data_IF_653463211992
#
_entry.id   IF_653463211992
#
_cell.length_a   1.000
_cell.length_b   1.000
_cell.length_c   1.000
_cell.angle_alpha   90.00
_cell.angle_beta   90.00
_cell.angle_gamma   90.00
#
_symmetry.space_group_name_H-M   'P 1'
#
loop_
_entity.id
_entity.type
_entity.pdbx_description
1 polymer ?
#
# COMPACT_ATOMS: atom_id res chain seq x y z
N UNK A 1 27.71 -7.88 -13.18
CA UNK A 1 26.91 -8.56 -13.05
C UNK A 1 25.63 -7.71 -12.01
N UNK A 2 24.36 -7.44 -12.56
CA UNK A 2 23.81 -6.85 -11.42
C UNK A 2 23.48 -7.86 -10.33
N UNK A 3 24.22 -8.07 -9.14
CA UNK A 3 24.06 -8.78 -8.11
C UNK A 3 22.04 -9.23 -7.92
N UNK A 4 22.10 -10.20 -8.34
CA UNK A 4 20.27 -10.45 -8.71
C UNK A 4 19.45 -10.71 -7.25
N UNK A 5 19.84 -9.56 -6.32
CA UNK A 5 18.78 -9.26 -5.26
C UNK A 5 17.90 -8.49 -5.29
N UNK A 6 16.88 -8.86 -5.94
CA UNK A 6 15.37 -8.74 -6.11
C UNK A 6 15.59 -7.54 -4.02
N UNK A 7 14.65 -6.54 -4.52
CA UNK A 7 14.58 -5.83 -3.80
C UNK A 7 12.99 -6.46 -2.78
N UNK A 8 13.11 -6.68 -1.58
CA UNK A 8 12.19 -7.19 -1.07
C UNK A 8 12.08 -6.28 0.51
N UNK A 9 10.43 -5.41 0.41
CA UNK A 9 9.79 -4.84 1.93
C UNK A 9 9.69 -5.42 2.48
N UNK A 10 9.86 -7.21 3.43
CA UNK A 10 9.77 -7.69 4.13
C UNK A 10 8.91 -6.59 5.14
N UNK A 11 9.16 -5.43 5.97
CA UNK A 11 8.78 -4.70 6.58
C UNK A 11 7.22 -4.09 6.51
N UNK A 12 7.02 -3.74 5.27
CA UNK A 12 5.86 -3.24 4.94
C UNK A 12 5.03 -4.08 3.88
N UNK A 13 5.54 -5.52 3.49
CA UNK A 13 4.76 -6.14 2.46
C UNK A 13 5.49 -7.55 3.07
N UNK A 14 5.30 -8.59 4.32
CA UNK A 14 5.67 -9.48 4.72
C UNK A 14 5.89 -11.03 3.59
N UNK A 15 4.49 -10.41 2.36
CA UNK A 15 4.41 -11.58 1.52
C UNK A 15 4.78 -11.15 -0.12
N UNK A 16 5.49 -10.43 0.20
CA UNK A 16 5.87 -9.58 -1.20
C UNK A 16 4.70 -8.51 -1.64
N UNK A 17 5.63 -8.15 -3.12
CA UNK A 17 4.74 -7.00 -3.86
C UNK A 17 3.15 -7.86 -4.33
N UNK A 18 4.14 -9.20 -5.14
CA UNK A 18 2.89 -9.59 -6.50
C UNK A 18 1.99 -10.10 -5.03
N UNK A 19 1.75 -10.12 -4.18
CA UNK A 19 0.82 -10.73 -2.98
C UNK A 19 0.13 -9.62 -2.25
N UNK A 20 0.60 -8.16 -2.47
CA UNK A 20 0.16 -7.54 -1.68
C UNK A 20 -1.07 -6.85 -1.94
N UNK A 21 -1.64 -7.35 -3.45
CA UNK A 21 -2.90 -6.55 -3.93
C UNK A 21 -2.96 -5.13 -4.88
N UNK A 22 -1.43 -4.73 -4.14
CA UNK A 22 -1.65 -3.06 -4.34
C UNK A 22 -1.09 -2.72 -5.35
N UNK A 23 -0.20 -3.57 -5.77
CA UNK A 23 0.77 -3.41 -7.19
C UNK A 23 0.22 -4.92 -8.23
N UNK A 24 0.13 -4.37 -9.63
CA UNK A 24 0.35 -5.19 -11.22
C UNK A 24 1.60 -6.07 -10.70
N UNK A 25 1.68 -7.53 -11.46
CA UNK A 25 2.25 -8.35 -11.69
C UNK A 25 3.86 -7.55 -12.23
N UNK A 26 3.67 -6.75 -13.43
CA UNK A 26 4.33 -5.92 -13.66
C UNK A 26 5.04 -4.69 -13.11
N UNK A 27 4.05 -4.15 -12.09
CA UNK A 27 4.67 -2.90 -11.43
C UNK A 27 5.77 -3.60 -10.07
N UNK A 28 5.20 -5.08 -9.91
CA UNK A 28 6.13 -5.71 -8.50
C UNK A 28 7.33 -6.45 -9.33
N UNK A 29 7.29 -6.71 -10.10
CA UNK A 29 8.76 -7.28 -10.90
C UNK A 29 9.22 -5.98 -10.86
N UNK A 30 9.15 -5.08 -11.44
CA UNK A 30 9.83 -3.78 -11.64
C UNK A 30 10.52 -3.07 -10.44
N UNK A 31 9.70 -2.98 -9.31
CA UNK A 31 9.81 -3.41 -7.66
C UNK A 31 10.96 -3.73 -7.30
N UNK A 32 10.72 -5.43 -7.58
CA UNK A 32 12.12 -6.59 -7.14
C UNK A 32 13.03 -6.02 -7.87
N UNK A 33 13.07 -5.52 -9.43
CA UNK A 33 13.87 -5.33 -10.04
C UNK A 33 15.19 -3.91 -10.51
N UNK A 34 14.25 -3.11 -9.73
CA UNK A 34 14.79 -1.53 -9.92
C UNK A 34 14.55 -0.99 -8.42
N UNK A 35 13.82 -1.43 -7.52
CA UNK A 35 13.71 -0.54 -6.10
C UNK A 35 14.80 -0.31 -5.03
N UNK A 36 15.48 -1.15 -5.43
CA UNK A 36 17.50 -0.91 -4.56
C UNK A 36 17.49 0.29 -5.43
N UNK A 37 17.86 0.29 -6.74
CA UNK A 37 18.25 1.50 -7.26
C UNK A 37 17.36 2.66 -7.30
N UNK A 38 15.70 2.66 -7.20
CA UNK A 38 15.41 3.61 -7.11
C UNK A 38 15.07 4.07 -5.63
N UNK A 39 15.40 3.23 -4.68
CA UNK A 39 15.65 3.20 -3.20
C UNK A 39 16.74 4.54 -3.19
N UNK A 40 18.20 3.93 -3.44
CA UNK A 40 19.25 4.72 -3.15
C UNK A 40 19.13 6.36 -4.44
N UNK A 41 18.62 6.47 -5.58
CA UNK A 41 18.53 7.31 -6.38
C UNK A 41 18.12 8.79 -5.32
N UNK A 42 17.12 7.78 -4.37
CA UNK A 42 15.75 8.69 -3.56
C UNK A 42 16.23 9.16 -2.52
N UNK A 43 17.21 8.41 -2.07
CA UNK A 43 17.94 8.90 -0.97
C UNK A 43 18.97 9.71 -1.12
N UNK A 44 19.83 9.58 -2.45
CA UNK A 44 20.59 10.69 -2.85
C UNK A 44 22.11 9.77 -2.31
N UNK A 45 22.10 8.29 -2.54
CA UNK A 45 23.01 7.47 -2.25
C UNK A 45 23.64 7.34 -3.43
N UNK A 46 22.74 7.29 -4.64
CA UNK A 46 23.45 7.11 -6.20
C UNK A 46 22.85 8.35 -6.74
N UNK A 47 23.83 8.44 -7.68
CA UNK A 47 23.20 9.41 -8.90
C UNK A 47 22.75 8.47 -10.22
N UNK A 48 21.68 9.54 -11.08
CA UNK A 48 21.25 9.41 -11.56
C UNK A 48 22.06 9.19 -12.98
N UNK A 49 21.90 8.14 -13.53
CA UNK A 49 23.00 7.65 -14.89
C UNK A 49 22.22 7.79 -15.84
N UNK A 50 20.79 7.68 -15.74
CA UNK A 50 19.99 7.78 -17.22
C UNK A 50 19.30 9.39 -17.50
N UNK A 51 18.54 9.34 -18.46
CA UNK A 51 17.13 10.52 -18.36
C UNK A 51 16.13 10.04 -17.96
N UNK A 52 16.17 8.60 -18.00
CA UNK A 52 14.88 7.89 -17.09
C UNK A 52 14.75 8.08 -15.34
N UNK A 53 16.11 8.33 -15.44
CA UNK A 53 16.59 7.81 -13.39
C UNK A 53 16.59 9.51 -12.77
N UNK A 54 16.57 10.61 -13.80
CA UNK A 54 16.70 11.69 -13.63
C UNK A 54 15.21 12.16 -13.95
N UNK A 55 14.35 12.34 -14.64
CA UNK A 55 12.90 12.05 -14.39
C UNK A 55 12.33 11.66 -13.58
N UNK A 56 12.63 10.41 -13.19
CA UNK A 56 11.79 10.07 -11.72
C UNK A 56 12.23 10.17 -10.64
N UNK A 57 13.54 10.90 -10.32
CA UNK A 57 13.56 11.57 -8.94
C UNK A 57 13.10 13.77 -9.34
N UNK A 58 12.76 13.78 -10.15
CA UNK A 58 11.54 14.93 -10.76
C UNK A 58 10.56 14.72 -10.41
N UNK A 59 9.65 13.28 -10.50
CA UNK A 59 8.60 12.69 -10.54
C UNK A 59 8.44 12.38 -8.86
N UNK A 60 9.24 12.04 -8.51
CA UNK A 60 9.18 11.56 -6.94
C UNK A 60 9.70 12.96 -5.77
N UNK A 61 10.11 13.75 -6.08
CA UNK A 61 10.63 14.64 -5.07
C UNK A 61 9.22 16.15 -5.88
N UNK A 62 8.22 15.83 -6.29
CA UNK A 62 7.25 16.43 -6.42
C UNK A 62 7.13 17.63 -7.52
N UNK A 63 8.49 17.71 -8.24
CA UNK A 63 8.39 18.27 -9.23
C UNK A 63 7.93 18.19 -10.69
N UNK A 64 7.35 17.18 -11.19
CA UNK A 64 6.47 16.98 -12.43
C UNK A 64 5.26 15.82 -11.40
N UNK A 65 4.39 15.75 -12.30
CA UNK A 65 3.51 14.70 -12.50
C UNK A 65 4.16 12.65 -12.46
N UNK A 66 3.84 12.09 -12.02
CA UNK A 66 4.54 10.70 -12.54
C UNK A 66 3.73 10.35 -13.95
N UNK A 67 4.53 10.26 -14.88
CA UNK A 67 4.41 9.90 -15.85
C UNK A 67 4.30 8.40 -16.70
N UNK A 68 5.81 8.56 -16.22
CA UNK A 68 6.84 6.98 -16.27
C UNK A 68 5.96 6.29 -15.50
N UNK A 69 6.19 4.54 -15.38
CA UNK A 69 5.70 3.39 -15.00
C UNK A 69 6.43 3.10 -13.49
N UNK A 70 7.70 4.26 -13.65
CA UNK A 70 8.95 4.00 -12.98
C UNK A 70 8.47 4.85 -11.21
N UNK A 71 7.91 6.40 -12.11
CA UNK A 71 7.60 6.89 -11.24
C UNK A 71 5.86 6.65 -10.25
N UNK A 72 5.31 6.31 -11.10
CA UNK A 72 4.29 5.59 -10.65
C UNK A 72 3.81 4.64 -9.54
N UNK A 73 4.98 3.77 -10.20
CA UNK A 73 5.00 2.82 -9.32
C UNK A 73 5.74 2.88 -7.67
N UNK A 74 6.93 3.82 -7.69
CA UNK A 74 7.64 4.18 -6.86
C UNK A 74 6.80 5.54 -5.67
N UNK A 75 6.06 6.37 -6.16
CA UNK A 75 4.85 6.69 -5.48
C UNK A 75 3.82 6.03 -4.99
N UNK A 76 3.58 5.05 -5.70
CA UNK A 76 2.41 4.16 -5.21
C UNK A 76 2.73 3.80 -3.87
N UNK A 77 4.62 2.67 -3.74
CA UNK A 77 4.72 2.47 -2.83
C UNK A 77 5.39 3.34 -1.74
N UNK A 78 5.64 4.43 -1.90
CA UNK A 78 5.69 5.51 -0.68
C UNK A 78 4.38 5.78 -0.12
N UNK A 79 2.93 5.50 -0.97
CA UNK A 79 1.68 5.97 -0.48
C UNK A 79 1.22 4.69 0.65
N UNK A 80 1.70 3.49 0.14
CA UNK A 80 1.70 2.33 1.12
C UNK A 80 2.04 2.17 2.13
N UNK A 81 3.68 2.35 1.98
CA UNK A 81 4.71 2.53 3.35
C UNK A 81 4.18 3.75 4.09
N UNK A 82 4.04 4.60 3.67
CA UNK A 82 3.11 5.78 4.32
C UNK A 82 1.89 5.84 4.81
N UNK A 83 1.03 5.22 4.33
CA UNK A 83 -0.17 5.01 5.28
C UNK A 83 -0.05 4.46 6.28
N UNK A 84 -0.19 4.95 7.12
CA UNK A 84 -0.70 4.20 8.76
C UNK A 84 -1.70 3.59 8.40
N UNK A 85 -1.41 2.16 8.76
CA UNK A 85 -2.87 0.91 8.75
C UNK A 85 -3.24 1.39 9.87
N UNK A 86 -4.28 2.56 10.33
CA UNK A 86 -4.78 2.34 11.32
C UNK A 86 -5.89 1.31 11.16
N UNK A 87 -5.47 0.70 12.63
CA UNK A 87 -5.85 -0.63 13.13
C UNK A 87 -7.12 -0.17 13.90
N UNK A 88 -8.08 -0.53 13.36
CA UNK A 88 -9.40 -0.71 13.58
C UNK A 88 -9.62 -1.73 14.39
N UNK A 89 -9.11 -1.40 16.44
CA UNK A 89 -9.05 -2.44 17.19
C UNK A 89 -10.78 -2.64 16.94
N UNK A 90 -11.16 -3.58 16.67
CA UNK A 90 -12.98 -3.99 17.44
C UNK A 90 -12.47 -4.44 18.10
N UNK A 91 -12.35 -3.57 19.59
CA UNK A 91 -12.65 -4.69 20.58
C UNK A 91 -14.21 -4.91 20.55
N UNK A 92 -14.18 -6.32 20.80
CA UNK A 92 -15.07 -7.15 20.88
C UNK A 92 -15.71 -7.13 22.20
N UNK A 93 -16.43 -5.88 22.78
CA UNK A 93 -17.73 -6.11 23.76
C UNK A 93 -17.97 -6.89 23.96
N UNK A 94 -17.84 -7.93 24.48
CA UNK A 94 -18.92 -9.03 24.64
C UNK A 94 -19.99 -8.71 25.16
N UNK A 95 -21.05 -9.29 25.49
CA UNK A 95 -22.47 -8.67 25.36
C UNK A 95 -22.96 -8.87 26.77
N UNK A 96 -23.70 -7.82 26.80
CA UNK A 96 -24.58 -7.65 28.24
C UNK A 96 -26.25 -8.08 27.81
N UNK A 97 -26.61 -8.72 28.43
CA UNK A 97 -28.42 -9.23 28.65
C UNK A 97 -28.49 -7.92 29.13
N UNK A 98 -29.74 -7.07 28.79
CA UNK A 98 -31.06 -6.66 29.55
C UNK A 98 -31.87 -7.35 28.68
N UNK A 99 -32.34 -7.98 29.67
CA UNK A 99 -34.22 -8.32 29.22
C UNK A 99 -34.87 -6.62 29.58
N UNK A 100 -35.75 -6.50 28.48
CA UNK A 100 -37.02 -5.56 28.52
C UNK A 100 -37.99 -6.15 28.56
N UNK A 101 -38.64 -6.58 28.68
CA UNK A 101 -40.09 -6.92 28.87
C UNK A 101 -40.66 -5.86 28.46
N UNK A 102 -41.43 -5.38 27.36
CA UNK A 102 -42.93 -4.66 27.22
C UNK A 102 -43.47 -5.77 26.80
N UNK A 103 -45.15 -5.52 27.13
CA UNK A 103 -46.08 -6.31 27.49
C UNK A 103 -47.51 -6.58 25.92
N UNK A 104 -47.98 -7.66 26.35
CA UNK A 104 -48.99 -7.91 25.37
C UNK A 104 -49.82 -6.41 24.75
N UNK A 105 -49.91 -6.47 23.73
CA UNK A 105 -51.61 -6.49 23.22
C UNK A 105 -51.53 -6.77 22.30
N UNK A 106 -53.14 -7.94 22.06
CA UNK A 106 -53.97 -8.42 21.08
C UNK A 106 -54.75 -7.67 20.13
N UNK A 107 -54.44 -7.30 18.82
CA UNK A 107 -55.36 -6.98 17.83
C UNK A 107 -55.59 -7.60 16.95
N UNK A 108 -57.14 -8.45 16.48
CA UNK A 108 -57.66 -9.26 15.60
C UNK A 108 -56.94 -9.08 13.91
N UNK A 109 -57.35 -10.34 13.26
CA UNK A 109 -57.62 -10.71 12.18
C UNK A 109 -58.75 -10.19 11.75
N UNK A 110 -58.74 -9.74 10.40
CA UNK A 110 -60.36 -9.64 9.77
C UNK A 110 -59.76 -8.75 8.66
N UNK A 111 -59.45 -9.84 7.45
CA UNK A 111 -61.13 -10.53 6.42
C UNK A 111 -60.38 -11.26 5.48
#
# INVERSE_FOLDING_TARGET
MFSGQKFFDDRHFPKGFTRSGCFTIKEAQLLESCGRTMKALFEGVQEPANEDEQKFIDEVNGRRAAESDYGKCWLKYLKEINHKHVRYNLCSTSRRNSEDHHESDSLEIDE
#
